data_IF_405361827534
#
_entry.id   IF_405361827534
#
_cell.length_a   1.000
_cell.length_b   1.000
_cell.length_c   1.000
_cell.angle_alpha   90.00
_cell.angle_beta   90.00
_cell.angle_gamma   90.00
#
_symmetry.space_group_name_H-M   'P 1'
#
loop_
_entity.id
_entity.type
_entity.pdbx_description
1 polymer ?
#
# COMPACT_ATOMS: atom_id res chain seq x y z
N UNK A 1 2.22 -16.20 10.97
CA UNK A 1 1.28 -15.59 10.16
C UNK A 1 1.01 -14.42 10.55
N UNK A 2 -0.36 -13.50 9.60
CA UNK A 2 -0.68 -12.24 9.77
C UNK A 2 -0.81 -11.72 11.53
N UNK A 3 -0.15 -11.01 11.94
CA UNK A 3 -0.99 -10.54 13.33
C UNK A 3 -1.50 -9.49 12.99
N UNK A 4 -2.79 -9.47 13.11
CA UNK A 4 -3.99 -8.84 12.33
C UNK A 4 -3.91 -7.61 14.21
N UNK A 5 -3.41 -6.73 14.59
CA UNK A 5 -3.79 -6.34 15.82
C UNK A 5 -5.19 -5.78 15.98
N UNK A 6 -5.57 -4.86 14.86
CA UNK A 6 -6.83 -3.79 14.76
C UNK A 6 -7.67 -4.33 13.55
N UNK A 7 -8.81 -4.90 13.81
CA UNK A 7 -10.11 -5.10 12.52
C UNK A 7 -10.13 -3.95 11.73
N UNK A 8 -9.90 -2.93 12.08
CA UNK A 8 -9.78 -1.53 11.08
C UNK A 8 -8.79 -1.58 10.51
N UNK A 9 -8.73 -0.95 9.21
CA UNK A 9 -7.87 -0.44 8.03
C UNK A 9 -7.19 0.16 8.93
N UNK A 10 -5.44 0.92 8.65
CA UNK A 10 -5.00 2.09 8.78
C UNK A 10 -5.08 3.05 8.07
N UNK A 11 -5.31 2.56 6.73
CA UNK A 11 -5.26 3.38 5.30
C UNK A 11 -6.19 2.63 3.97
N UNK A 12 -6.80 3.43 3.01
CA UNK A 12 -7.44 2.71 2.26
C UNK A 12 -7.24 3.44 1.50
N UNK A 13 -6.76 2.68 -0.13
CA UNK A 13 -6.25 3.81 -1.03
C UNK A 13 -7.42 3.20 -2.74
N UNK A 14 -8.08 4.36 -3.61
CA UNK A 14 -8.75 3.81 -3.90
C UNK A 14 -8.01 4.49 -5.21
N UNK A 15 -7.00 3.92 -6.13
CA UNK A 15 -7.11 4.88 -7.01
C UNK A 15 -6.43 4.00 -8.26
N UNK A 16 -6.58 3.03 -8.24
CA UNK A 16 -7.26 1.97 -9.34
C UNK A 16 -8.62 2.21 -9.62
N UNK A 17 -9.02 2.22 -11.27
CA UNK A 17 -10.11 2.47 -11.39
C UNK A 17 -10.09 0.51 -11.86
N UNK A 18 -10.10 -0.35 -11.41
CA UNK A 18 -10.34 -2.09 -11.43
C UNK A 18 -9.66 -2.58 -11.09
N UNK A 19 -9.60 -3.73 -10.47
CA UNK A 19 -9.15 -4.68 -9.18
C UNK A 19 -7.47 -4.86 -9.16
N UNK A 20 -6.85 -4.82 -8.04
CA UNK A 20 -5.20 -4.39 -8.04
C UNK A 20 -4.82 -5.59 -7.52
N UNK A 21 -4.01 -6.58 -8.78
CA UNK A 21 -3.66 -8.12 -8.29
C UNK A 21 -2.24 -8.02 -8.12
N UNK A 22 -1.32 -6.96 -7.81
CA UNK A 22 -0.04 -6.97 -7.45
C UNK A 22 0.50 -5.51 -6.24
N UNK A 23 0.92 -5.99 -5.18
CA UNK A 23 1.49 -4.94 -4.51
C UNK A 23 2.74 -5.53 -3.64
N UNK A 24 3.76 -4.53 -3.64
CA UNK A 24 4.96 -4.43 -2.62
C UNK A 24 5.73 -3.19 -2.15
N UNK A 25 6.46 -3.43 -1.53
CA UNK A 25 6.39 -2.67 -0.08
C UNK A 25 8.52 -2.25 -1.31
N UNK A 26 8.50 -1.04 -0.96
CA UNK A 26 10.07 -0.50 -1.03
C UNK A 26 11.00 -0.67 -0.20
N UNK A 27 11.74 -1.39 0.05
CA UNK A 27 12.90 -2.08 0.96
C UNK A 27 14.08 -0.83 1.11
N UNK A 28 13.62 0.31 0.38
CA UNK A 28 15.05 1.10 0.42
C UNK A 28 14.54 2.64 0.69
N UNK A 29 13.42 3.05 0.45
CA UNK A 29 12.37 3.84 0.65
C UNK A 29 11.33 3.67 1.55
N UNK A 30 11.62 4.04 3.31
CA UNK A 30 10.67 3.87 4.18
C UNK A 30 9.32 4.08 3.67
N UNK A 31 7.79 3.63 4.02
CA UNK A 31 6.38 3.95 3.57
C UNK A 31 6.61 4.44 2.39
N UNK A 32 7.49 3.99 0.96
CA UNK A 32 6.47 3.67 0.04
C UNK A 32 6.55 2.83 -0.85
N UNK A 33 5.38 2.44 -1.37
CA UNK A 33 4.56 1.28 -2.24
C UNK A 33 4.63 1.32 -3.80
N UNK A 34 4.23 0.15 -4.03
CA UNK A 34 4.33 -0.03 -5.85
C UNK A 34 2.91 -0.82 -5.88
N UNK A 35 1.93 -0.94 -6.13
CA UNK A 35 1.11 -1.81 -7.19
C UNK A 35 0.68 -1.95 -8.31
N UNK A 36 0.42 -2.77 -9.12
CA UNK A 36 -0.54 -3.08 -10.68
C UNK A 36 -1.74 -3.50 -10.55
N UNK A 37 -2.31 -2.76 -11.49
CA UNK A 37 -3.61 -2.96 -11.85
C UNK A 37 -4.36 -3.25 -12.86
N UNK A 38 -5.73 -3.99 -13.26
CA UNK A 38 -6.38 -4.71 -14.31
C UNK A 38 -6.42 -3.01 -15.52
N UNK A 39 -6.60 -2.19 -14.83
CA UNK A 39 -6.29 -0.66 -15.40
C UNK A 39 -4.93 -0.27 -16.14
N UNK A 40 -4.18 -1.38 -16.72
CA UNK A 40 -3.28 -1.15 -17.15
C UNK A 40 -1.92 0.05 -16.89
N UNK A 41 -2.37 0.23 -15.44
CA UNK A 41 -0.97 1.18 -14.70
C UNK A 41 -0.30 0.68 -13.52
N UNK A 42 0.65 1.37 -13.21
CA UNK A 42 1.65 0.43 -12.34
C UNK A 42 1.53 2.21 -11.89
N UNK A 43 1.26 2.28 -10.29
CA UNK A 43 1.41 3.30 -9.38
C UNK A 43 2.31 3.25 -8.50
N UNK A 44 3.16 4.32 -7.89
CA UNK A 44 4.19 3.87 -6.92
C UNK A 44 3.48 5.52 -6.14
N UNK A 45 3.37 5.09 -4.99
CA UNK A 45 3.01 6.18 -3.63
C UNK A 45 3.65 6.13 -2.46
N UNK A 46 3.54 7.21 -1.24
CA UNK A 46 3.65 7.16 -0.36
C UNK A 46 2.65 6.79 0.76
N UNK A 47 2.91 5.92 1.92
CA UNK A 47 1.34 5.99 2.46
C UNK A 47 1.63 6.24 3.81
N UNK A 48 0.53 7.10 4.03
CA UNK A 48 0.82 7.88 5.60
C UNK A 48 0.88 7.02 6.83
N UNK A 49 -0.22 5.61 7.04
CA UNK A 49 -0.09 4.81 8.21
C UNK A 49 1.56 4.17 8.01
N UNK A 50 1.97 4.04 6.80
CA UNK A 50 3.74 3.63 7.15
C UNK A 50 4.67 4.72 7.48
N UNK A 51 4.47 6.16 7.06
CA UNK A 51 5.80 7.10 7.28
C UNK A 51 5.06 7.44 8.67
N UNK A 52 4.07 7.17 9.15
CA UNK A 52 4.04 7.38 10.83
C UNK A 52 4.08 6.44 12.09
N UNK A 53 4.73 4.77 11.37
CA UNK A 53 5.48 4.04 12.00
C UNK A 53 6.64 3.85 12.97
N UNK A 54 7.38 5.38 12.60
CA UNK A 54 8.55 5.43 12.54
C UNK A 54 8.56 6.44 14.15
N UNK A 55 8.00 6.21 14.86
CA UNK A 55 7.56 7.01 16.80
C UNK A 55 8.23 5.95 17.63
#
# INVERSE_FOLDING_TARGET
TWEITHSAPLETIEHHTEFVYGIDHNLHNPGQIVDCGWDEMVKVYNTKSLLSGVR
#
